data_IF_743252114635
#
_entry.id   IF_743252114635
#
_cell.length_a   1.000
_cell.length_b   1.000
_cell.length_c   1.000
_cell.angle_alpha   90.00
_cell.angle_beta   90.00
_cell.angle_gamma   90.00
#
_symmetry.space_group_name_H-M   'P 1'
#
loop_
_entity.id
_entity.type
_entity.pdbx_description
1 polymer ?
#
# COMPACT_ATOMS: atom_id res chain seq x y z
N UNK A 1 14.66 24.75 9.33
CA UNK A 1 14.64 23.66 9.69
C UNK A 1 13.65 22.53 9.77
N UNK A 2 13.58 21.67 9.52
CA UNK A 2 13.19 20.93 10.18
C UNK A 2 13.87 20.37 11.42
N UNK A 3 13.12 20.60 12.78
CA UNK A 3 14.11 19.85 13.59
C UNK A 3 13.76 18.55 14.10
N UNK A 4 12.61 17.80 13.89
CA UNK A 4 12.33 16.56 14.17
C UNK A 4 12.11 16.24 12.77
N UNK A 5 12.77 14.75 12.71
CA UNK A 5 11.93 13.78 11.74
C UNK A 5 11.12 12.80 11.87
N UNK A 6 9.93 12.43 10.95
CA UNK A 6 8.82 11.24 11.30
C UNK A 6 9.10 10.31 10.18
N UNK A 7 9.39 9.14 10.65
CA UNK A 7 9.15 8.45 9.51
C UNK A 7 8.37 6.96 9.36
N UNK A 8 7.64 7.18 8.91
CA UNK A 8 6.41 5.64 8.86
C UNK A 8 6.99 4.62 8.34
N UNK A 9 7.77 3.29 9.12
CA UNK A 9 8.22 1.86 8.66
C UNK A 9 6.74 0.79 8.27
N UNK A 10 7.02 0.34 7.21
CA UNK A 10 5.89 -0.77 6.99
C UNK A 10 7.07 -2.44 7.10
N UNK A 11 6.69 -3.04 7.58
CA UNK A 11 6.89 -4.53 7.54
C UNK A 11 6.15 -5.22 6.47
N UNK A 12 6.87 -5.53 5.10
CA UNK A 12 6.40 -6.52 4.52
C UNK A 12 5.79 -7.86 4.54
N UNK A 13 6.78 -8.32 5.22
CA UNK A 13 6.46 -9.83 5.31
C UNK A 13 6.34 -9.47 7.45
N UNK A 14 5.08 -10.14 7.70
CA UNK A 14 5.20 -9.64 9.43
C UNK A 14 5.48 -11.14 9.95
N UNK A 15 4.91 -12.14 9.41
CA UNK A 15 4.62 -13.83 10.49
C UNK A 15 6.08 -13.75 11.40
N UNK A 16 6.70 -13.72 11.25
CA UNK A 16 7.87 -13.58 12.30
C UNK A 16 7.61 -12.25 13.81
N UNK A 17 7.24 -11.44 13.23
CA UNK A 17 6.79 -9.93 14.26
C UNK A 17 5.54 -10.33 15.01
N UNK A 18 4.49 -11.03 14.46
CA UNK A 18 3.50 -11.53 14.80
C UNK A 18 3.59 -12.29 16.19
N UNK A 19 4.46 -12.92 16.08
CA UNK A 19 5.26 -13.70 17.32
C UNK A 19 5.53 -13.03 18.74
N UNK A 20 5.75 -11.67 18.54
CA UNK A 20 6.38 -10.76 19.23
C UNK A 20 5.47 -10.27 20.13
N UNK A 21 6.12 -9.53 21.45
CA UNK A 21 5.05 -8.64 21.96
C UNK A 21 5.34 -7.36 21.25
N UNK A 22 4.09 -6.32 21.48
CA UNK A 22 4.34 -4.76 20.73
C UNK A 22 5.01 -4.13 20.67
N UNK A 23 5.86 -4.56 21.56
CA UNK A 23 7.27 -3.53 22.21
C UNK A 23 8.28 -3.80 21.66
N UNK A 24 8.45 -5.46 21.52
CA UNK A 24 9.69 -6.38 20.63
C UNK A 24 9.46 -5.75 19.60
N UNK A 25 8.32 -6.52 18.87
CA UNK A 25 8.20 -6.49 16.96
C UNK A 25 8.59 -4.83 16.78
N UNK A 26 7.83 -3.32 17.92
CA UNK A 26 8.73 -2.70 17.45
C UNK A 26 10.16 -2.09 17.24
N UNK A 27 10.43 -2.69 18.40
CA UNK A 27 12.06 -2.79 18.71
C UNK A 27 13.16 -3.72 17.72
N UNK A 28 12.32 -4.77 17.19
CA UNK A 28 12.91 -5.33 15.64
C UNK A 28 12.70 -4.73 14.10
N UNK A 29 12.13 -4.09 14.36
CA UNK A 29 11.44 -3.01 13.20
C UNK A 29 12.73 -2.02 13.09
N UNK A 30 13.00 -1.17 14.50
CA UNK A 30 13.74 0.10 14.46
C UNK A 30 15.28 -0.72 14.26
N UNK A 31 15.69 -2.11 15.11
CA UNK A 31 16.84 -2.83 14.81
C UNK A 31 17.10 -2.52 13.13
N UNK A 32 16.15 -3.22 12.37
CA UNK A 32 16.51 -3.38 11.12
C UNK A 32 16.48 -1.65 10.14
N UNK A 33 15.83 -0.79 10.60
CA UNK A 33 15.82 0.51 10.13
C UNK A 33 17.35 1.27 10.42
N UNK A 34 17.80 0.54 11.31
CA UNK A 34 18.62 1.70 11.84
C UNK A 34 20.25 1.20 10.73
N UNK A 35 20.08 0.08 9.90
CA UNK A 35 21.03 -0.63 9.11
C UNK A 35 20.86 0.58 7.71
N UNK A 36 19.63 1.38 7.90
CA UNK A 36 19.75 2.13 6.60
C UNK A 36 19.86 3.96 6.79
N UNK A 37 19.48 3.94 8.12
CA UNK A 37 19.36 5.39 8.49
C UNK A 37 19.97 5.44 10.06
N UNK A 38 20.85 6.09 10.25
CA UNK A 38 22.07 5.83 11.48
C UNK A 38 21.00 6.70 12.64
N UNK A 39 20.66 6.25 13.90
CA UNK A 39 20.30 6.96 14.95
C UNK A 39 20.83 6.08 16.36
N UNK A 40 20.63 6.74 17.12
CA UNK A 40 20.53 6.07 18.65
C UNK A 40 19.56 5.73 19.46
N UNK A 41 19.18 4.97 20.11
CA UNK A 41 17.89 5.04 20.90
C UNK A 41 17.12 5.99 21.65
N UNK A 42 18.36 6.94 22.20
CA UNK A 42 18.10 8.30 22.02
C UNK A 42 17.27 9.37 21.90
N UNK A 43 17.66 8.96 20.41
CA UNK A 43 17.26 9.77 19.44
C UNK A 43 15.36 9.80 19.23
N UNK A 44 14.99 8.33 19.81
CA UNK A 44 13.78 8.17 19.48
C UNK A 44 12.34 8.48 20.97
N UNK A 45 11.60 9.48 20.07
CA UNK A 45 10.22 9.95 20.97
C UNK A 45 9.99 8.55 21.41
N UNK A 46 9.99 7.87 22.17
CA UNK A 46 8.96 6.18 22.44
C UNK A 46 7.76 6.76 22.90
N UNK A 47 7.37 7.42 23.37
CA UNK A 47 6.06 8.27 23.60
C UNK A 47 5.08 8.27 22.34
N UNK A 48 5.55 8.68 21.18
CA UNK A 48 5.40 9.21 20.22
C UNK A 48 5.88 8.26 19.18
N UNK A 49 5.89 6.82 19.21
CA UNK A 49 6.17 5.71 18.68
C UNK A 49 4.75 4.75 18.69
N UNK A 50 4.15 4.36 17.35
CA UNK A 50 3.37 3.86 17.03
C UNK A 50 3.34 2.53 16.36
N UNK A 51 2.71 1.21 16.98
CA UNK A 51 2.82 0.07 16.16
C UNK A 51 1.37 -0.52 15.78
N UNK A 52 1.02 -0.37 14.35
CA UNK A 52 0.24 -1.11 14.20
C UNK A 52 0.35 -2.09 13.80
N UNK A 53 -0.14 -3.26 14.23
CA UNK A 53 -0.62 -4.59 14.16
C UNK A 53 -1.23 -5.30 12.97
N UNK A 54 -2.29 -4.59 12.27
CA UNK A 54 -3.55 -4.95 12.05
C UNK A 54 -4.06 -6.15 12.03
N UNK A 55 -4.00 -6.47 13.34
CA UNK A 55 -4.27 -7.98 13.68
C UNK A 55 -5.99 -8.27 14.33
N UNK A 56 -6.64 -7.20 13.93
CA UNK A 56 -8.20 -7.14 14.25
C UNK A 56 -9.14 -7.19 12.28
N UNK A 57 -8.00 -6.41 12.07
CA UNK A 57 -8.43 -6.16 10.32
C UNK A 57 -7.11 -6.70 9.35
N UNK A 58 -7.17 -7.97 9.30
CA UNK A 58 -5.95 -8.25 8.44
C UNK A 58 -6.19 -8.06 6.63
N UNK A 59 -5.37 -7.76 6.53
CA UNK A 59 -5.36 -7.14 4.94
C UNK A 59 -5.73 -8.61 3.94
N UNK A 60 -6.41 -8.09 3.16
CA UNK A 60 -6.82 -9.13 1.91
C UNK A 60 -5.95 -9.51 1.33
N UNK A 61 -4.60 -10.33 1.72
CA UNK A 61 -3.47 -10.34 0.34
C UNK A 61 -4.12 -11.02 -0.66
N UNK A 62 -2.82 -10.42 -1.90
CA UNK A 62 -3.70 -10.86 -2.98
C UNK A 62 -3.28 -12.28 -3.43
N UNK A 63 -3.33 -13.30 -2.74
CA UNK A 63 -3.00 -14.85 -2.89
C UNK A 63 -3.29 -15.03 -4.59
N UNK A 64 -2.64 -16.35 -4.84
CA UNK A 64 -2.57 -16.76 -5.91
C UNK A 64 -3.86 -17.97 -6.16
N UNK A 65 -4.76 -17.50 -6.42
CA UNK A 65 -6.32 -18.23 -6.92
C UNK A 65 -7.14 -17.62 -5.78
N UNK A 66 -6.73 -16.77 -5.74
CA UNK A 66 -8.05 -15.85 -4.22
C UNK A 66 -9.30 -15.48 -5.32
N UNK A 67 -9.00 -15.03 -6.83
CA UNK A 67 -9.54 -14.55 -7.87
C UNK A 67 -11.26 -14.79 -7.45
N UNK A 68 -11.11 -16.03 -8.07
CA UNK A 68 -12.37 -16.76 -8.02
C UNK A 68 -13.10 -16.84 -7.22
N UNK A 69 -13.16 -16.52 -5.67
CA UNK A 69 -13.57 -16.39 -4.09
C UNK A 69 -14.16 -15.14 -4.15
N UNK A 70 -13.56 -14.15 -5.22
CA UNK A 70 -14.09 -12.26 -4.89
C UNK A 70 -14.94 -12.12 -5.44
N UNK A 71 -16.15 -11.41 -4.73
CA UNK A 71 -17.33 -11.23 -5.56
C UNK A 71 -17.55 -10.46 -6.27
N UNK A 72 -18.50 -9.82 -7.18
CA UNK A 72 -18.69 -8.79 -8.09
C UNK A 72 -18.76 -7.73 -7.10
N UNK A 73 -18.45 -6.56 -7.53
CA UNK A 73 -18.64 -4.91 -7.01
C UNK A 73 -19.71 -4.66 -7.21
N UNK A 74 -20.70 -3.84 -6.71
CA UNK A 74 -22.00 -3.22 -7.33
C UNK A 74 -23.00 -4.49 -6.57
N UNK A 75 -24.69 -4.25 -7.13
CA UNK A 75 -25.61 -4.97 -6.77
C UNK A 75 -25.14 -6.49 -6.58
N UNK A 76 -25.26 -7.21 -5.38
CA UNK A 76 -25.09 -8.49 -4.93
C UNK A 76 -25.97 -9.45 -5.59
N UNK A 77 -25.23 -10.53 -6.00
CA UNK A 77 -25.77 -11.85 -6.81
C UNK A 77 -25.08 -13.14 -6.16
N UNK A 78 -26.18 -14.23 -5.47
CA UNK A 78 -25.09 -15.47 -4.72
C UNK A 78 -25.37 -16.22 -6.07
N UNK A 79 -24.48 -17.22 -6.11
CA UNK A 79 -24.08 -18.41 -6.62
C UNK A 79 -25.39 -19.02 -7.37
N UNK A 80 -26.51 -18.86 -6.51
CA UNK A 80 -28.06 -19.83 -6.00
C UNK A 80 -29.13 -19.01 -7.19
N UNK A 81 -28.66 -17.67 -7.07
CA UNK A 81 -29.83 -16.77 -7.33
C UNK A 81 -29.69 -16.37 -9.37
N UNK A 82 -30.58 -16.72 -9.36
CA UNK A 82 -30.77 -15.89 -11.35
C UNK A 82 -30.67 -14.12 -11.38
N UNK A 83 -30.99 -13.38 -10.23
CA UNK A 83 -31.27 -11.89 -10.17
C UNK A 83 -30.37 -11.50 -8.28
N UNK A 84 -29.54 -10.14 -8.81
CA UNK A 84 -29.31 -9.37 -7.47
C UNK A 84 -30.28 -9.54 -6.49
N UNK A 85 -29.79 -9.28 -4.90
CA UNK A 85 -30.49 -8.82 -4.26
C UNK A 85 -30.66 -7.59 -4.43
N UNK A 86 -32.22 -6.77 -4.12
CA UNK A 86 -32.51 -5.72 -3.75
C UNK A 86 -32.34 -4.22 -3.21
N UNK A 87 -31.11 -5.14 -1.75
CA UNK A 87 -30.95 -3.88 -0.94
C UNK A 87 -29.45 -4.35 -0.64
N UNK A 88 -28.87 -4.81 -1.17
CA UNK A 88 -27.11 -5.65 -0.73
C UNK A 88 -26.81 -5.06 -2.48
N UNK A 89 -25.43 -4.23 -1.32
CA UNK A 89 -24.42 -3.63 -2.38
C UNK A 89 -22.95 -4.03 -1.75
N UNK A 90 -22.13 -4.46 -2.83
CA UNK A 90 -20.53 -5.22 -2.37
C UNK A 90 -19.52 -3.60 -3.06
N UNK A 91 -18.78 -3.46 -2.09
CA UNK A 91 -17.50 -2.55 -1.99
C UNK A 91 -16.47 -2.78 -1.32
N UNK A 92 -15.29 -2.73 -1.89
CA UNK A 92 -13.66 -3.25 -1.19
C UNK A 92 -13.12 -3.30 -2.35
N UNK A 93 -11.46 -3.21 -1.83
CA UNK A 93 -10.68 -4.14 -2.73
C UNK A 93 -10.54 -5.40 -2.52
N UNK A 94 -11.07 -6.15 -2.16
CA UNK A 94 -11.64 -7.47 -1.94
C UNK A 94 -12.40 -8.12 -3.06
N UNK A 95 -13.08 -6.87 -3.72
CA UNK A 95 -14.26 -7.06 -4.64
C UNK A 95 -13.61 -7.45 -6.13
N UNK A 96 -13.75 -7.86 -6.74
CA UNK A 96 -13.59 -8.12 -8.52
C UNK A 96 -13.57 -6.71 -9.05
N UNK A 97 -12.28 -6.17 -9.60
CA UNK A 97 -12.00 -4.76 -10.20
C UNK A 97 -10.95 -5.06 -10.99
N UNK A 98 -11.06 -3.93 -12.40
CA UNK A 98 -10.08 -4.29 -13.48
C UNK A 98 -8.67 -3.56 -12.84
N UNK A 99 -8.49 -3.42 -11.40
CA UNK A 99 -7.58 -2.86 -10.58
C UNK A 99 -6.33 -3.80 -10.42
N UNK A 100 -7.13 -5.15 -10.23
CA UNK A 100 -6.84 -6.22 -10.23
C UNK A 100 -5.79 -6.36 -9.14
N UNK A 101 -5.81 -5.83 -7.61
CA UNK A 101 -4.75 -5.86 -7.19
C UNK A 101 -5.64 -5.19 -5.56
N UNK A 102 -5.61 -5.93 -4.17
CA UNK A 102 -5.88 -5.21 -2.92
C UNK A 102 -5.13 -3.99 -3.04
N UNK A 103 -5.67 -2.76 -2.81
CA UNK A 103 -5.22 -0.96 -2.80
C UNK A 103 -6.22 -0.25 -2.82
N UNK A 104 -5.91 1.32 -2.49
CA UNK A 104 -6.79 1.71 -1.99
C UNK A 104 -7.71 2.38 -3.51
N UNK A 105 -6.74 2.01 -4.46
CA UNK A 105 -7.41 2.38 -5.81
C UNK A 105 -8.77 1.18 -6.51
N UNK A 106 -8.20 0.20 -6.12
CA UNK A 106 -9.16 -0.95 -5.96
C UNK A 106 -10.18 -0.77 -4.99
N UNK A 107 -10.54 0.03 -3.96
CA UNK A 107 -11.21 0.24 -2.71
C UNK A 107 -12.35 1.25 -3.42
N UNK A 108 -11.55 2.22 -3.86
CA UNK A 108 -11.80 3.47 -4.44
C UNK A 108 -12.88 2.92 -5.82
N UNK A 109 -12.41 2.46 -6.58
CA UNK A 109 -13.09 2.03 -7.89
C UNK A 109 -14.37 1.29 -7.77
N UNK A 110 -14.33 0.51 -6.95
CA UNK A 110 -15.45 -0.86 -6.17
C UNK A 110 -16.35 0.00 -5.62
N UNK A 111 -16.29 0.62 -4.85
CA UNK A 111 -16.90 2.34 -4.21
C UNK A 111 -17.82 3.01 -5.16
N UNK A 112 -17.52 3.26 -6.03
CA UNK A 112 -17.98 3.80 -6.83
C UNK A 112 -19.08 3.27 -7.78
N UNK A 113 -18.76 2.25 -8.35
CA UNK A 113 -19.33 1.17 -8.67
C UNK A 113 -20.67 0.89 -8.29
N UNK A 114 -20.62 0.71 -6.89
CA UNK A 114 -21.59 0.47 -5.42
C UNK A 114 -22.58 1.80 -5.53
N UNK A 115 -21.93 2.75 -5.40
CA UNK A 115 -22.70 3.83 -5.42
C UNK A 115 -23.41 4.30 -6.90
N UNK A 116 -22.94 3.79 -8.04
CA UNK A 116 -23.63 4.38 -9.65
C UNK A 116 -24.90 2.93 -9.11
N UNK A 117 -24.31 1.92 -8.40
CA UNK A 117 -25.31 0.71 -8.75
C UNK A 117 -26.77 0.84 -7.87
N UNK A 118 -26.39 1.63 -6.55
CA UNK A 118 -27.31 2.40 -5.71
C UNK A 118 -28.10 3.46 -6.34
N UNK A 119 -27.33 4.77 -6.56
CA UNK A 119 -27.80 5.69 -7.25
C UNK A 119 -28.89 5.54 -8.55
N UNK A 120 -28.78 4.07 -9.65
CA UNK A 120 -29.72 3.68 -10.37
C UNK A 120 -30.92 2.85 -9.83
N UNK A 121 -30.65 2.39 -8.83
CA UNK A 121 -31.76 1.70 -7.96
C UNK A 121 -32.80 3.15 -7.96
N UNK A 122 -32.29 3.91 -6.99
CA UNK A 122 -33.27 4.89 -6.26
C UNK A 122 -33.26 5.88 -7.65
N UNK A 123 -33.29 6.05 -8.87
CA UNK A 123 -33.69 6.87 -10.35
C UNK A 123 -32.77 8.05 -10.04
N UNK A 124 -31.62 8.09 -9.77
CA UNK A 124 -30.49 8.91 -9.50
C UNK A 124 -29.08 9.50 -9.98
N UNK A 125 -29.47 8.50 -11.45
CA UNK A 125 -27.98 8.18 -11.67
C UNK A 125 -26.60 9.25 -11.92
N UNK A 126 -27.52 10.50 -12.25
CA UNK A 126 -25.90 11.59 -12.01
C UNK A 126 -26.03 12.04 -10.58
N UNK A 127 -26.25 11.88 -9.65
CA UNK A 127 -25.68 12.21 -8.22
C UNK A 127 -24.49 11.47 -7.80
N UNK A 128 -23.96 10.21 -8.80
CA UNK A 128 -22.06 9.67 -8.49
C UNK A 128 -21.45 10.76 -9.43
N UNK A 129 -20.59 11.68 -8.91
CA UNK A 129 -19.91 12.26 -9.48
C UNK A 129 -18.49 11.59 -10.52
N UNK A 130 -17.76 11.85 -11.40
CA UNK A 130 -16.42 11.80 -11.86
C UNK A 130 -15.32 12.01 -11.20
N UNK A 131 -14.43 11.31 -10.73
CA UNK A 131 -13.56 11.73 -10.04
C UNK A 131 -12.33 13.12 -10.80
N UNK A 132 -12.06 13.92 -10.23
CA UNK A 132 -11.30 15.11 -11.12
C UNK A 132 -9.95 14.39 -11.56
N UNK A 133 -9.54 14.61 -12.30
CA UNK A 133 -8.47 14.01 -13.14
C UNK A 133 -7.41 15.22 -12.76
N UNK A 134 -6.08 14.93 -12.16
CA UNK A 134 -5.17 15.50 -12.02
C UNK A 134 -4.59 15.87 -12.94
N UNK A 135 -4.16 17.24 -13.13
CA UNK A 135 -3.19 18.31 -13.59
C UNK A 135 -2.69 17.46 -14.43
N UNK A 136 -2.49 17.50 -15.70
CA UNK A 136 -1.18 16.86 -16.32
C UNK A 136 0.07 17.71 -15.69
N UNK A 137 0.79 16.95 -15.42
CA UNK A 137 2.42 17.26 -15.52
C UNK A 137 3.25 17.72 -16.40
N UNK A 138 4.08 18.82 -16.24
CA UNK A 138 4.59 19.13 -17.67
C UNK A 138 6.36 17.65 -17.75
N UNK A 139 6.06 17.34 -18.60
CA UNK A 139 7.88 16.62 -19.05
C UNK A 139 8.76 17.41 -18.06
N UNK A 140 9.13 19.04 -18.72
CA UNK A 140 9.69 19.56 -17.66
C UNK A 140 10.05 19.00 -16.30
N UNK A 141 8.37 19.41 -15.57
CA UNK A 141 8.48 19.72 -14.40
C UNK A 141 8.70 17.73 -13.36
N UNK A 142 8.40 16.88 -14.58
CA UNK A 142 9.05 15.50 -14.08
C UNK A 142 10.42 15.31 -14.05
N UNK A 143 11.36 15.91 -15.04
CA UNK A 143 12.67 15.98 -15.31
C UNK A 143 13.30 16.53 -14.16
N UNK A 144 12.77 17.97 -14.33
CA UNK A 144 13.37 18.73 -13.04
C UNK A 144 13.10 17.90 -11.57
N UNK A 145 12.10 16.94 -11.21
CA UNK A 145 11.84 16.22 -10.23
C UNK A 145 12.94 14.94 -10.18
N UNK A 146 12.99 14.22 -10.72
CA UNK A 146 14.47 13.24 -11.13
C UNK A 146 15.54 13.78 -10.72
N UNK A 147 15.92 15.12 -11.24
CA UNK A 147 17.42 15.32 -11.40
C UNK A 147 17.30 15.93 -9.76
N UNK A 148 16.75 16.24 -9.38
CA UNK A 148 16.63 16.80 -7.61
C UNK A 148 16.38 15.62 -6.68
N UNK A 149 15.80 14.59 -7.51
CA UNK A 149 15.72 13.49 -6.95
C UNK A 149 17.40 12.08 -6.83
N UNK A 150 17.86 12.45 -8.16
CA UNK A 150 19.41 11.88 -8.32
C UNK A 150 20.60 11.83 -7.22
N UNK A 151 20.59 12.57 -6.82
CA UNK A 151 21.34 12.02 -4.77
C UNK A 151 21.03 11.08 -4.15
N UNK A 152 19.43 10.93 -4.08
CA UNK A 152 19.18 10.32 -3.53
C UNK A 152 19.19 8.50 -4.36
N UNK A 153 19.20 8.62 -5.64
CA UNK A 153 18.77 7.30 -5.77
C UNK A 153 20.15 6.71 -5.99
N UNK A 154 21.47 7.43 -5.93
CA UNK A 154 23.04 6.89 -5.89
C UNK A 154 22.80 6.33 -4.00
N UNK A 155 22.47 7.25 -3.45
CA UNK A 155 22.45 6.58 -1.82
C UNK A 155 21.34 5.28 -1.64
N UNK A 156 19.99 5.17 -2.33
CA UNK A 156 19.27 3.73 -2.04
C UNK A 156 20.14 2.74 -3.08
N UNK A 157 21.00 3.30 -4.13
CA UNK A 157 21.31 1.93 -4.81
C UNK A 157 22.81 1.69 -3.98
N UNK A 158 23.51 2.44 -3.45
CA UNK A 158 24.62 1.87 -2.43
C UNK A 158 23.85 0.81 -1.23
N UNK A 159 22.89 0.82 -0.89
CA UNK A 159 21.69 -0.04 0.46
C UNK A 159 20.87 -1.07 -0.20
N UNK A 160 20.49 -0.97 -1.36
CA UNK A 160 19.45 -1.84 -1.76
C UNK A 160 19.87 -2.97 -3.01
N UNK A 161 19.43 -4.13 -2.10
CA UNK A 161 20.43 -5.13 -3.06
C UNK A 161 19.62 -4.96 -4.78
N UNK A 162 18.12 -4.19 -5.31
CA UNK A 162 17.65 -4.30 -6.64
C UNK A 162 18.31 -2.83 -7.35
N UNK A 163 18.38 -2.02 -6.69
CA UNK A 163 19.31 -0.62 -7.46
C UNK A 163 20.52 -0.74 -7.66
N UNK A 164 21.28 -1.73 -7.36
CA UNK A 164 23.18 -2.17 -7.88
C UNK A 164 22.65 -2.65 -9.22
N UNK A 165 21.75 -3.28 -9.73
CA UNK A 165 21.64 -3.82 -10.92
C UNK A 165 21.76 -2.79 -12.42
N UNK A 166 20.72 -2.16 -11.77
CA UNK A 166 20.54 -0.68 -12.73
C UNK A 166 21.54 0.36 -12.80
N UNK A 167 22.53 0.28 -12.14
CA UNK A 167 23.31 1.14 -12.14
C UNK A 167 24.96 0.62 -12.63
N UNK A 168 24.43 -0.74 -13.12
CA UNK A 168 26.23 -1.92 -12.94
C UNK A 168 27.24 -1.59 -12.14
N UNK A 169 27.02 -1.37 -10.75
CA UNK A 169 27.91 -1.54 -9.94
C UNK A 169 28.14 -3.07 -9.88
N UNK A 170 29.20 -3.52 -9.34
CA UNK A 170 29.29 -5.12 -9.33
C UNK A 170 29.30 -5.69 -7.98
N UNK A 171 28.19 -6.56 -8.09
CA UNK A 171 28.20 -7.21 -6.77
C UNK A 171 29.55 -7.84 -5.78
N UNK A 172 30.25 -7.16 -5.13
CA UNK A 172 31.08 -7.13 -4.27
C UNK A 172 30.69 -7.90 -3.17
N UNK A 173 30.22 -9.01 -3.04
CA UNK A 173 29.77 -9.91 -1.42
C UNK A 173 31.17 -10.08 -0.87
N UNK A 174 31.35 -9.89 0.43
CA UNK A 174 32.47 -10.12 0.94
C UNK A 174 32.73 -12.04 1.06
N UNK A 175 33.82 -12.02 0.22
CA UNK A 175 33.87 -14.00 0.23
C UNK A 175 34.10 -14.24 1.48
N UNK A 176 33.48 -15.26 1.94
CA UNK A 176 33.74 -15.92 3.40
C UNK A 176 35.16 -16.49 3.64
N UNK A 177 36.15 -16.45 4.05
CA UNK A 177 36.98 -17.17 4.46
C UNK A 177 36.87 -17.10 5.97
#
# INVERSE_FOLDING_TARGET
>A
GRDKTWLNVVAADFEELEKLGRDEAAREMLKELAKYVPFAPSDIEWDRTDLQLNDDAPLFTNTVGSWQYRPECGAYSDRFRSAPFENLYLAGDYCRSPVDVVCLEGAVFTARVAARAIAERAGRRDSVSEPDVPAEVSLQQVERLKQELEPWLRLAASRSFGARERLGLASGGPGLE
#
